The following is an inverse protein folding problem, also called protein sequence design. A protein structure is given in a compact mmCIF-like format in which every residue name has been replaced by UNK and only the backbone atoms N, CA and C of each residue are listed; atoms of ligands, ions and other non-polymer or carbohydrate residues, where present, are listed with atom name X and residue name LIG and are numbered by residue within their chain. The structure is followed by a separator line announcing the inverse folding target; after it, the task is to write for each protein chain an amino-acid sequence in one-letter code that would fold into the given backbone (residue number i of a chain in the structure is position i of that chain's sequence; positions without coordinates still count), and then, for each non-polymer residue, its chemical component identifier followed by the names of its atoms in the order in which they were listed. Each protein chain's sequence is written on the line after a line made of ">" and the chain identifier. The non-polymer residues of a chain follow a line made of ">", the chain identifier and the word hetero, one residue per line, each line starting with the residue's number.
data_IF_311489885749
#
_entry.id   IF_311489885749
#
_cell.length_a   1.000
_cell.length_b   1.000
_cell.length_c   1.000
_cell.angle_alpha   90.00
_cell.angle_beta   90.00
_cell.angle_gamma   90.00
#
_symmetry.space_group_name_H-M   'P 1'
#
loop_
_entity.id
_entity.type
_entity.pdbx_description
1 polymer ?
#
# COMPACT_ATOMS: atom_id res chain seq x y z
N UNK A 1 -14.99 -31.77 -23.72
CA UNK A 1 -14.95 -30.90 -22.43
C UNK A 1 -14.95 -29.31 -22.14
N UNK A 2 -15.84 -28.63 -21.82
CA UNK A 2 -15.85 -27.48 -21.90
C UNK A 2 -14.68 -26.81 -21.38
N UNK A 3 -14.12 -25.98 -22.05
CA UNK A 3 -12.94 -24.67 -21.07
C UNK A 3 -12.76 -24.03 -20.42
N UNK A 4 -12.70 -24.71 -18.65
CA UNK A 4 -12.64 -24.02 -17.76
C UNK A 4 -12.22 -22.83 -18.27
N UNK A 5 -12.92 -21.54 -17.89
CA UNK A 5 -12.45 -20.30 -17.76
C UNK A 5 -12.34 -19.51 -16.67
N UNK A 6 -11.31 -18.45 -16.73
CA UNK A 6 -11.75 -17.14 -15.29
C UNK A 6 -13.23 -16.50 -15.36
N UNK A 7 -13.52 -16.61 -14.34
CA UNK A 7 -14.75 -15.57 -14.56
C UNK A 7 -14.66 -14.21 -13.92
N UNK A 8 -13.98 -13.38 -15.18
CA UNK A 8 -14.20 -11.48 -15.27
C UNK A 8 -15.39 -11.06 -14.51
N UNK A 9 -16.80 -11.93 -14.80
CA UNK A 9 -17.84 -11.08 -13.81
C UNK A 9 -17.64 -10.96 -12.44
N UNK A 10 -17.23 -11.59 -11.77
CA UNK A 10 -16.60 -11.67 -10.18
C UNK A 10 -16.10 -10.45 -9.87
N UNK A 11 -15.06 -9.49 -10.46
CA UNK A 11 -14.24 -8.07 -10.43
C UNK A 11 -15.66 -7.05 -9.71
N UNK A 12 -15.53 -6.50 -9.13
CA UNK A 12 -16.11 -5.13 -8.92
C UNK A 12 -15.21 -4.14 -8.70
N UNK A 13 -15.38 -2.92 -9.41
CA UNK A 13 -15.21 -1.83 -9.28
C UNK A 13 -15.93 -1.03 -7.71
N UNK A 14 -15.24 0.12 -7.19
CA UNK A 14 -15.54 0.94 -6.34
C UNK A 14 -14.62 2.48 -6.70
N UNK A 15 -15.89 3.33 -6.94
CA UNK A 15 -15.48 4.50 -7.06
C UNK A 15 -14.16 5.51 -6.00
N UNK A 16 -13.07 5.83 -6.63
CA UNK A 16 -12.33 6.51 -5.61
C UNK A 16 -12.79 7.85 -4.88
N UNK A 17 -13.01 7.86 -3.63
CA UNK A 17 -13.60 8.95 -3.00
C UNK A 17 -11.85 9.79 -2.62
N UNK A 18 -11.59 11.05 -3.56
CA UNK A 18 -10.36 11.99 -3.60
C UNK A 18 -10.55 12.82 -2.39
N UNK A 19 -9.54 12.52 -1.38
CA UNK A 19 -9.17 13.26 -0.14
C UNK A 19 -8.13 14.73 -0.73
N UNK A 20 -8.90 15.75 -0.44
CA UNK A 20 -8.08 17.01 -0.37
C UNK A 20 -7.28 16.98 -1.83
N UNK A 21 -6.50 18.39 -1.55
CA UNK A 21 -6.09 18.67 -2.92
C UNK A 21 -4.91 17.54 -3.78
N UNK A 22 -5.00 17.09 -4.80
CA UNK A 22 -4.56 15.88 -5.81
C UNK A 22 -3.02 16.66 -5.99
N UNK A 23 -1.85 16.97 -5.49
CA UNK A 23 -1.04 17.35 -5.86
C UNK A 23 0.31 16.48 -5.69
N UNK A 24 0.03 14.83 -5.98
CA UNK A 24 0.75 14.30 -5.97
C UNK A 24 1.06 12.99 -6.65
N UNK A 25 1.93 12.28 -7.22
CA UNK A 25 2.13 10.73 -8.23
C UNK A 25 1.59 10.04 -6.64
N UNK A 26 1.69 8.82 -7.56
CA UNK A 26 1.34 7.60 -6.49
C UNK A 26 0.99 6.20 -7.51
N UNK A 27 0.84 5.17 -6.67
CA UNK A 27 0.54 3.71 -7.00
C UNK A 27 -0.10 2.92 -5.45
N UNK A 28 -0.72 2.40 -6.11
CA UNK A 28 -1.96 1.50 -5.27
C UNK A 28 -1.42 -0.07 -5.54
N UNK A 29 -0.31 -0.87 -4.81
CA UNK A 29 -0.19 -1.95 -5.36
C UNK A 29 -0.29 -3.00 -4.31
N UNK A 30 -1.52 -3.99 -4.81
CA UNK A 30 -2.04 -5.32 -4.26
C UNK A 30 -1.12 -6.39 -4.90
N UNK A 31 -0.87 -7.03 -3.16
CA UNK A 31 0.07 -8.61 -3.25
C UNK A 31 -1.06 -9.66 -3.02
N UNK A 32 -1.05 -10.41 -3.85
CA UNK A 32 -2.83 -11.82 -3.76
C UNK A 32 -1.29 -13.06 -3.82
N UNK A 33 -1.41 -13.70 -2.51
CA UNK A 33 -0.33 -14.73 -2.04
C UNK A 33 -0.70 -15.89 -2.33
N UNK A 34 -2.06 -16.19 -2.75
CA UNK A 34 -2.48 -17.63 -2.55
C UNK A 34 -3.40 -17.89 -3.92
N UNK A 35 -2.73 -17.61 -5.42
CA UNK A 35 -3.26 -17.79 -6.80
C UNK A 35 -2.79 -19.03 -7.04
N UNK A 36 -3.62 -19.64 -7.83
CA UNK A 36 -3.04 -21.08 -8.66
C UNK A 36 -4.26 -21.33 -9.48
N UNK A 37 -3.39 -22.00 -10.18
CA UNK A 37 -3.76 -22.55 -11.97
C UNK A 37 -3.18 -23.69 -12.30
N UNK A 38 -3.60 -24.74 -13.01
CA UNK A 38 -2.90 -26.31 -13.55
C UNK A 38 -1.89 -25.55 -14.85
N UNK A 39 -1.20 -26.37 -15.12
CA UNK A 39 -0.28 -26.35 -16.64
C UNK A 39 -1.12 -27.10 -17.49
N UNK A 40 -0.55 -27.46 -18.27
CA UNK A 40 -0.81 -28.01 -19.44
C UNK A 40 -0.89 -29.19 -19.55
N UNK A 41 -0.42 -30.30 -18.26
CA UNK A 41 -0.28 -31.28 -17.62
C UNK A 41 -1.27 -31.55 -16.84
N UNK A 42 -2.28 -30.70 -16.08
CA UNK A 42 -3.07 -30.66 -15.48
C UNK A 42 -2.39 -30.23 -13.55
N UNK A 43 -1.40 -30.10 -14.16
CA UNK A 43 -0.24 -30.00 -12.45
C UNK A 43 -0.66 -28.55 -11.85
N UNK A 44 -1.03 -28.79 -10.48
CA UNK A 44 -1.14 -27.40 -9.53
C UNK A 44 -0.05 -26.71 -9.31
N UNK A 45 0.00 -25.42 -10.00
CA UNK A 45 0.67 -24.13 -9.81
C UNK A 45 0.38 -22.92 -9.53
N UNK A 46 1.47 -22.83 -8.27
CA UNK A 46 1.18 -21.62 -6.74
C UNK A 46 2.33 -20.42 -7.79
N UNK A 47 1.26 -19.29 -7.75
CA UNK A 47 2.15 -18.08 -7.90
C UNK A 47 1.78 -16.79 -6.75
N UNK A 48 2.28 -15.87 -6.61
CA UNK A 48 2.16 -14.73 -6.19
C UNK A 48 1.95 -13.70 -7.05
N UNK A 49 0.23 -12.99 -7.22
CA UNK A 49 0.31 -11.75 -8.19
C UNK A 49 0.67 -10.42 -7.02
N UNK A 50 1.27 -9.29 -8.42
CA UNK A 50 1.37 -8.33 -8.00
C UNK A 50 0.68 -7.48 -8.74
N UNK A 51 -0.09 -6.50 -8.41
CA UNK A 51 -1.26 -5.82 -9.24
C UNK A 51 -0.65 -4.42 -8.98
N UNK A 52 -0.51 -3.27 -9.48
CA UNK A 52 0.37 -1.80 -10.06
C UNK A 52 -1.27 -1.35 -10.46
N UNK A 53 -1.65 -0.13 -10.45
CA UNK A 53 -2.14 0.99 -10.68
C UNK A 53 -2.27 2.00 -9.99
N UNK A 54 -2.21 3.58 -10.92
CA UNK A 54 -1.77 4.74 -10.81
C UNK A 54 -3.21 4.96 -9.40
N UNK A 55 -2.75 6.26 -8.69
CA UNK A 55 -3.64 6.77 -7.39
C UNK A 55 -4.07 7.53 -8.50
N UNK A 56 -4.09 8.47 -9.83
CA UNK A 56 -4.74 8.97 -10.50
C UNK A 56 -5.81 7.92 -10.81
N UNK A 57 -5.90 7.07 -11.06
CA UNK A 57 -7.42 6.29 -11.42
C UNK A 57 -8.87 6.79 -10.50
N UNK A 58 -9.91 6.98 -11.37
CA UNK A 58 -10.84 6.88 -10.82
C UNK A 58 -11.52 5.81 -10.31
N UNK A 59 -11.37 4.70 -10.62
CA UNK A 59 -12.48 3.21 -10.09
C UNK A 59 -10.66 2.72 -8.92
N UNK A 60 -11.14 2.05 -8.19
CA UNK A 60 -10.46 0.91 -7.68
C UNK A 60 -11.04 -0.91 -7.37
N UNK A 61 -10.45 -1.35 -7.20
CA UNK A 61 -10.60 -2.66 -7.04
C UNK A 61 -11.37 -3.44 -5.94
N UNK A 62 -12.65 -3.81 -5.62
CA UNK A 62 -12.44 -4.51 -4.89
C UNK A 62 -11.85 -5.75 -4.39
N UNK A 63 -11.53 -5.47 -3.03
CA UNK A 63 -10.41 -6.47 -2.90
C UNK A 63 -11.51 -8.02 -2.33
N UNK A 64 -12.05 -7.99 -1.93
CA UNK A 64 -13.02 -9.41 -1.60
C UNK A 64 -13.51 -10.22 -3.17
N UNK A 65 -13.68 -9.19 -3.91
CA UNK A 65 -14.46 -9.36 -5.74
C UNK A 65 -13.18 -9.94 -6.15
N UNK A 66 -11.62 -9.60 -6.15
CA UNK A 66 -10.52 -9.38 -6.07
C UNK A 66 -10.25 -10.72 -6.07
N UNK A 67 -10.11 -11.55 -4.70
CA UNK A 67 -10.33 -12.35 -4.41
C UNK A 67 -10.81 -13.65 -5.15
N UNK A 68 -12.26 -13.50 -4.75
CA UNK A 68 -12.84 -14.61 -6.21
C UNK A 68 -12.89 -14.72 -6.97
N UNK A 69 -12.55 -13.74 -7.84
CA UNK A 69 -11.81 -13.92 -8.91
C UNK A 69 -10.63 -14.38 -9.16
N UNK A 70 -9.48 -14.18 -8.21
CA UNK A 70 -8.18 -15.32 -7.91
C UNK A 70 -8.73 -17.03 -8.13
N UNK A 71 -9.65 -17.17 -7.42
CA UNK A 71 -9.85 -18.34 -6.68
C UNK A 71 -10.26 -19.22 -8.26
N UNK A 72 -11.07 -18.84 -8.93
CA UNK A 72 -11.23 -19.45 -10.35
C UNK A 72 -10.53 -19.88 -11.38
N UNK A 73 -9.13 -19.38 -11.61
CA UNK A 73 -7.98 -19.97 -11.88
C UNK A 73 -7.68 -20.91 -11.37
N UNK A 74 -7.84 -21.59 -10.02
CA UNK A 74 -7.43 -22.80 -9.82
C UNK A 74 -7.75 -23.95 -10.42
N UNK A 75 -8.56 -23.96 -11.21
CA UNK A 75 -8.99 -25.04 -12.71
C UNK A 75 -8.88 -24.79 -14.09
N UNK A 76 -8.63 -23.34 -14.13
CA UNK A 76 -8.03 -23.31 -15.22
C UNK A 76 -6.47 -23.38 -15.84
N UNK A 77 -6.31 -24.04 -16.98
CA UNK A 77 -5.11 -24.03 -17.62
C UNK A 77 -4.33 -23.11 -18.12
N UNK A 78 -3.25 -22.94 -17.85
CA UNK A 78 -2.48 -22.06 -18.49
C UNK A 78 -0.60 -22.36 -18.57
N UNK A 79 -0.60 -22.41 -20.08
CA UNK A 79 0.88 -22.81 -20.54
C UNK A 79 2.02 -21.94 -19.95
N UNK A 80 1.53 -21.03 -19.14
CA UNK A 80 3.25 -20.45 -18.50
C UNK A 80 2.36 -18.97 -17.26
N UNK A 81 3.08 -18.74 -16.29
CA UNK A 81 2.80 -17.77 -15.90
C UNK A 81 2.58 -16.39 -16.10
N UNK A 82 3.17 -16.28 -17.61
CA UNK A 82 3.17 -15.15 -18.52
C UNK A 82 1.79 -15.12 -19.25
N UNK A 83 1.26 -16.28 -19.16
CA UNK A 83 -0.67 -16.01 -19.54
C UNK A 83 -1.43 -16.24 -18.92
N UNK A 84 -1.39 -16.04 -17.44
CA UNK A 84 -1.68 -15.90 -16.13
C UNK A 84 -1.78 -14.29 -16.44
N UNK A 85 -0.29 -13.56 -16.10
CA UNK A 85 -0.31 -12.19 -16.23
C UNK A 85 -1.20 -11.74 -17.10
N UNK A 86 -1.23 -12.05 -18.46
CA UNK A 86 -1.60 -11.46 -19.41
C UNK A 86 -3.01 -11.51 -18.98
N UNK A 87 -3.76 -12.36 -18.85
CA UNK A 87 -5.63 -12.75 -18.12
C UNK A 87 -6.24 -12.00 -17.39
N UNK A 88 -5.07 -11.52 -16.13
CA UNK A 88 -5.09 -11.03 -15.17
C UNK A 88 -4.90 -9.59 -15.49
N UNK A 89 -4.22 -8.89 -15.91
CA UNK A 89 -3.60 -7.24 -16.64
C UNK A 89 -5.16 -7.10 -17.21
N UNK A 90 -5.40 -7.76 -18.64
CA UNK A 90 -6.74 -7.13 -19.58
C UNK A 90 -7.80 -7.04 -18.99
N UNK A 91 -7.99 -8.45 -17.84
CA UNK A 91 -9.60 -8.06 -17.06
C UNK A 91 -9.78 -6.65 -16.36
N UNK A 92 -8.15 -6.73 -15.26
CA UNK A 92 -8.11 -5.47 -14.70
C UNK A 92 -8.12 -4.39 -15.18
N UNK A 93 -7.29 -4.05 -16.85
CA UNK A 93 -7.62 -3.12 -17.44
C UNK A 93 -8.63 -2.71 -17.45
N UNK A 94 -9.97 -3.54 -17.94
CA UNK A 94 -11.04 -3.24 -18.57
C UNK A 94 -11.48 -2.89 -17.69
N UNK A 95 -12.15 -3.08 -16.46
CA UNK A 95 -12.27 -2.96 -14.96
C UNK A 95 -12.06 -1.43 -14.75
N UNK A 96 -10.60 -1.62 -14.20
CA UNK A 96 -10.04 0.07 -13.98
C UNK A 96 -9.74 1.11 -14.83
N UNK A 97 -10.10 0.62 -16.05
CA UNK A 97 -10.25 1.87 -17.35
C UNK A 97 -8.71 2.69 -16.93
N UNK A 98 -7.59 2.25 -16.58
CA UNK A 98 -6.34 2.61 -16.58
C UNK A 98 -5.53 1.88 -16.72
N UNK A 99 -4.31 2.07 -16.96
CA UNK A 99 -2.79 1.97 -17.09
C UNK A 99 -2.52 0.54 -15.74
N UNK A 100 -2.52 -0.06 -15.81
CA UNK A 100 -2.25 -1.47 -14.91
C UNK A 100 -1.70 -2.34 -14.99
N UNK A 101 -0.60 -2.42 -14.19
CA UNK A 101 0.69 -3.90 -14.28
C UNK A 101 0.65 -4.67 -13.54
N UNK A 102 0.36 -5.77 -14.14
CA UNK A 102 0.61 -7.28 -13.27
C UNK A 102 1.68 -7.79 -13.62
N UNK A 103 2.35 -8.25 -12.50
CA UNK A 103 3.21 -9.14 -12.17
C UNK A 103 2.91 -10.57 -11.70
N UNK A 104 3.81 -11.86 -12.07
CA UNK A 104 3.38 -12.93 -11.69
C UNK A 104 4.72 -13.77 -11.14
N UNK A 105 4.75 -14.14 -10.37
CA UNK A 105 5.64 -14.80 -9.45
C UNK A 105 5.81 -16.44 -8.95
N UNK A 106 6.40 -17.02 -9.72
CA UNK A 106 6.41 -18.67 -9.00
C UNK A 106 6.16 -18.57 -7.56
N UNK A 107 5.56 -19.41 -6.77
CA UNK A 107 6.63 -19.35 -5.31
C UNK A 107 7.24 -19.90 -4.93
N UNK A 108 7.79 -21.12 -5.82
CA UNK A 108 8.78 -21.72 -5.55
C UNK A 108 10.36 -21.10 -6.02
N UNK A 109 11.35 -21.30 -4.83
CA UNK A 109 12.44 -20.78 -4.90
C UNK A 109 12.87 -19.02 -4.67
N UNK A 110 11.50 -18.71 -3.77
CA UNK A 110 11.17 -17.19 -3.35
C UNK A 110 12.02 -17.28 -2.18
N UNK A 111 13.19 -16.38 -1.93
CA UNK A 111 13.52 -15.78 -0.97
C UNK A 111 12.64 -14.87 -0.84
N UNK A 112 11.68 -13.90 0.34
CA UNK A 112 11.67 -12.58 0.62
C UNK A 112 11.95 -11.75 1.67
N UNK A 113 13.19 -11.22 1.02
CA UNK A 113 13.87 -10.50 2.26
C UNK A 113 12.69 -9.51 2.95
N UNK A 114 12.96 -9.25 4.08
CA UNK A 114 12.37 -8.47 4.98
C UNK A 114 12.65 -7.06 4.37
N UNK A 115 11.51 -5.65 4.58
CA UNK A 115 12.00 -4.39 4.52
C UNK A 115 13.14 -3.79 5.26
N UNK A 116 13.80 -3.67 4.76
CA UNK A 116 15.11 -3.21 5.27
C UNK A 116 15.55 -1.70 4.62
N UNK A 117 14.47 -0.61 5.24
CA UNK A 117 14.70 0.60 4.22
C UNK A 117 16.49 1.37 5.35
N UNK A 118 17.14 1.60 4.06
CA UNK A 118 18.48 1.71 4.83
C UNK A 118 18.29 3.43 5.16
N UNK A 119 18.97 3.61 6.72
CA UNK A 119 18.58 5.59 6.67
C UNK A 119 17.21 5.46 7.38
N UNK A 120 15.98 4.46 7.64
CA UNK A 120 14.53 5.03 8.17
C UNK A 120 15.02 4.82 9.50
N UNK A 121 14.85 5.57 10.93
CA UNK A 121 14.86 5.20 11.92
C UNK A 121 13.34 4.80 12.76
N UNK A 122 13.19 4.19 13.68
CA UNK A 122 11.79 3.45 14.22
C UNK A 122 11.14 4.67 15.09
N UNK A 123 10.03 5.14 14.70
CA UNK A 123 9.66 6.17 15.72
C UNK A 123 9.40 6.07 16.84
N UNK A 124 8.68 5.17 17.06
CA UNK A 124 8.19 4.30 18.60
C UNK A 124 9.52 4.31 19.44
N UNK A 125 10.92 3.45 19.22
CA UNK A 125 12.00 3.60 19.57
C UNK A 125 12.65 4.76 20.12
N UNK A 126 12.69 5.76 19.02
CA UNK A 126 13.25 6.95 19.26
C UNK A 126 12.55 7.69 20.47
N UNK A 127 11.02 7.91 20.31
CA UNK A 127 10.18 8.54 21.09
C UNK A 127 10.42 8.28 22.97
N UNK A 128 10.65 6.73 22.40
CA UNK A 128 10.17 5.61 24.17
C UNK A 128 10.71 5.93 25.11
N UNK A 129 12.18 6.88 25.03
CA UNK A 129 12.52 7.06 25.99
C UNK A 129 12.14 8.51 26.60
N UNK A 130 11.07 9.64 25.80
CA UNK A 130 10.39 11.10 26.14
C UNK A 130 9.02 10.48 26.72
N UNK A 131 9.04 11.27 27.92
CA UNK A 131 7.75 11.87 28.54
C UNK A 131 6.57 12.39 27.95
N UNK A 132 5.29 11.43 27.30
CA UNK A 132 4.35 12.15 26.63
C UNK A 132 3.44 11.46 27.23
N UNK A 133 2.12 12.04 26.65
CA UNK A 133 0.66 10.89 26.88
C UNK A 133 0.10 11.41 25.37
N UNK A 134 -0.69 10.08 25.32
CA UNK A 134 -1.60 10.34 23.93
C UNK A 134 -3.08 11.06 24.62
N UNK A 135 -3.24 11.99 24.01
CA UNK A 135 -4.47 12.72 24.45
C UNK A 135 -6.12 12.29 23.62
N UNK A 136 -5.56 12.52 21.96
CA UNK A 136 -7.11 11.55 21.60
C UNK A 136 -6.45 10.86 20.70
N UNK A 137 -7.35 10.02 19.85
CA UNK A 137 -7.46 8.87 18.94
C UNK A 137 -8.81 9.41 17.80
N UNK A 138 -8.87 10.83 17.76
CA UNK A 138 -9.35 11.38 16.41
C UNK A 138 -8.53 12.28 16.33
N UNK A 139 -9.09 12.31 14.33
CA UNK A 139 -7.96 12.89 13.82
C UNK A 139 -7.67 14.34 14.14
N UNK A 140 -6.41 14.92 14.32
CA UNK A 140 -6.19 16.43 15.07
C UNK A 140 -5.18 16.35 13.92
N UNK A 141 -4.96 17.30 13.38
CA UNK A 141 -3.71 17.70 12.04
C UNK A 141 -2.90 18.67 13.49
N UNK A 142 -3.73 19.33 14.59
CA UNK A 142 -3.14 20.85 15.05
C UNK A 142 -1.92 20.19 16.05
N UNK A 143 -1.72 18.67 15.96
CA UNK A 143 -0.76 18.15 16.60
C UNK A 143 0.83 18.00 16.20
N UNK A 144 0.73 18.25 15.06
CA UNK A 144 1.28 18.34 14.34
C UNK A 144 2.95 19.78 14.90
N UNK A 145 3.88 19.41 14.78
CA UNK A 145 4.09 20.21 15.18
C UNK A 145 5.29 20.49 14.86
N UNK A 146 6.40 21.58 14.86
CA UNK A 146 7.55 22.11 13.75
C UNK A 146 8.75 21.67 14.34
N UNK A 147 10.15 20.58 14.26
CA UNK A 147 11.09 20.63 15.02
C UNK A 147 12.06 21.48 14.11
N UNK A 148 12.52 23.00 14.96
CA UNK A 148 13.32 23.60 13.93
C UNK A 148 14.64 23.45 14.18
N UNK A 149 14.69 22.52 14.75
CA UNK A 149 16.33 21.98 15.24
C UNK A 149 16.65 20.87 14.22
N UNK A 150 16.15 20.10 13.58
CA UNK A 150 16.36 18.83 12.75
C UNK A 150 16.91 19.55 11.44
N UNK A 151 18.07 19.34 10.63
CA UNK A 151 18.32 19.83 9.40
C UNK A 151 18.92 18.78 8.70
N UNK A 152 18.41 18.25 7.68
CA UNK A 152 18.70 16.99 6.84
C UNK A 152 17.53 16.15 6.19
N UNK A 153 17.91 15.13 5.35
CA UNK A 153 16.83 14.16 5.36
C UNK A 153 15.92 13.67 6.44
N UNK A 154 14.24 13.68 6.65
CA UNK A 154 14.21 13.05 8.27
C UNK A 154 13.79 12.01 7.18
N UNK A 155 13.57 10.76 7.40
CA UNK A 155 12.92 9.55 7.11
C UNK A 155 13.06 8.36 8.28
N UNK A 156 11.34 8.20 8.97
CA UNK A 156 11.27 7.20 9.66
C UNK A 156 10.03 6.40 8.95
N UNK A 157 9.83 5.69 9.90
CA UNK A 157 8.87 4.01 9.88
C UNK A 157 8.19 4.35 11.40
N UNK A 158 7.01 4.36 11.31
CA UNK A 158 6.06 4.12 12.11
C UNK A 158 5.24 2.42 12.34
N UNK A 159 5.14 1.77 13.15
CA UNK A 159 4.45 0.86 13.60
C UNK A 159 2.79 1.15 14.39
N UNK A 160 2.57 2.03 14.83
CA UNK A 160 1.61 2.74 15.23
C UNK A 160 0.41 3.36 14.88
N UNK A 161 0.55 2.92 13.13
CA UNK A 161 -0.41 3.41 12.06
C UNK A 161 -1.65 2.74 12.31
N UNK A 162 -2.99 2.79 12.65
CA UNK A 162 -4.08 2.22 12.91
C UNK A 162 -5.38 3.20 12.43
N UNK A 163 -6.33 2.42 12.07
CA UNK A 163 -7.49 3.11 11.54
C UNK A 163 -8.51 1.93 11.47
N UNK A 164 -10.11 2.43 11.27
CA UNK A 164 -11.27 1.37 10.67
C UNK A 164 -11.09 1.43 9.31
N UNK A 165 -11.82 0.59 9.36
CA UNK A 165 -12.29 -0.12 7.50
C UNK A 165 -13.43 1.42 7.30
N UNK A 166 -13.66 1.51 6.04
CA UNK A 166 -15.43 2.33 5.70
C UNK A 166 -16.57 1.76 6.38
N UNK A 167 -16.75 0.89 6.70
CA UNK A 167 -17.20 0.47 7.26
C UNK A 167 -17.78 0.84 8.83
N UNK A 168 -16.62 1.31 9.41
CA UNK A 168 -16.63 1.30 11.07
C UNK A 168 -16.51 0.07 11.45
N UNK A 169 -16.55 -1.31 11.32
CA UNK A 169 -16.76 -2.90 12.03
C UNK A 169 -15.16 -3.42 12.07
N UNK A 170 -14.46 -3.37 11.39
CA UNK A 170 -12.68 -3.84 11.22
C UNK A 170 -11.80 -2.69 11.52
N UNK A 171 -10.94 -2.92 12.41
CA UNK A 171 -9.03 -1.99 12.30
C UNK A 171 -8.59 -2.96 11.51
N UNK A 172 -7.78 -1.83 10.80
CA UNK A 172 -7.35 -1.55 9.85
C UNK A 172 -5.63 -1.24 10.24
N UNK A 173 -4.88 -1.85 10.20
CA UNK A 173 -3.34 -1.45 10.83
C UNK A 173 -2.08 -1.50 9.70
N UNK A 174 -1.42 -1.11 9.80
CA UNK A 174 -0.46 -0.95 8.63
C UNK A 174 1.18 -0.43 9.54
N UNK A 175 1.91 -0.96 8.51
CA UNK A 175 3.47 -0.17 8.78
C UNK A 175 3.63 1.84 7.78
N UNK A 176 3.55 2.62 8.44
CA UNK A 176 3.76 3.84 7.53
C UNK A 176 5.13 4.07 7.39
N UNK A 177 5.60 4.52 6.73
CA UNK A 177 6.94 5.01 5.99
C UNK A 177 6.40 6.63 5.61
N UNK A 178 7.75 7.66 6.11
CA UNK A 178 7.64 9.47 5.69
C UNK A 178 9.07 9.22 5.78
N UNK A 179 8.88 10.07 4.37
CA UNK A 179 10.54 10.69 3.84
C UNK A 179 10.25 12.16 3.37
N UNK A 180 10.81 13.17 4.38
CA UNK A 180 10.81 14.63 3.90
C UNK A 180 12.06 15.08 3.51
N UNK A 181 12.10 15.92 2.75
CA UNK A 181 13.50 17.22 2.34
C UNK A 181 12.38 18.05 2.27
N UNK A 182 13.56 19.20 3.08
CA UNK A 182 13.10 20.73 3.36
C UNK A 182 13.47 21.50 4.24
N UNK A 183 12.78 22.60 4.28
CA UNK A 183 13.52 23.29 5.61
C UNK A 183 12.54 23.27 7.24
N UNK A 184 11.25 22.74 6.47
CA UNK A 184 10.37 22.01 7.84
C UNK A 184 10.21 20.69 8.28
N UNK A 185 10.47 20.43 9.58
CA UNK A 185 10.44 18.85 9.69
C UNK A 185 9.67 18.84 11.06
N UNK A 186 8.95 17.52 10.95
CA UNK A 186 8.41 17.09 12.62
C UNK A 186 9.01 16.87 13.72
N UNK A 187 8.16 17.40 14.71
CA UNK A 187 8.81 16.54 15.51
C UNK A 187 8.12 15.84 16.26
N UNK A 188 9.15 14.94 16.54
CA UNK A 188 8.90 13.22 16.78
C UNK A 188 7.88 13.22 18.00
N UNK A 189 7.10 13.05 19.00
CA UNK A 189 6.51 13.15 19.65
C UNK A 189 4.95 13.67 19.21
N UNK A 190 5.23 14.46 18.52
CA UNK A 190 4.11 15.52 17.83
C UNK A 190 3.54 14.13 16.85
N UNK A 191 4.76 14.29 16.03
CA UNK A 191 4.27 13.17 15.03
C UNK A 191 3.61 11.57 15.05
N UNK A 192 3.75 11.02 16.61
CA UNK A 192 3.54 9.87 16.76
C UNK A 192 2.18 10.09 17.42
N UNK A 193 1.87 11.12 18.13
CA UNK A 193 0.80 11.60 19.03
C UNK A 193 -0.11 11.53 17.03
N UNK A 194 0.20 12.28 16.57
CA UNK A 194 -0.88 12.53 15.16
C UNK A 194 -1.06 10.97 14.34
N UNK A 195 -0.12 10.13 14.23
CA UNK A 195 -0.53 8.87 13.60
C UNK A 195 -1.76 8.40 14.51
N UNK A 196 -0.93 8.40 16.07
CA UNK A 196 -1.98 7.63 16.56
C UNK A 196 -3.47 8.54 16.97
N UNK A 197 -3.53 9.55 16.70
CA UNK A 197 -4.86 10.08 16.40
C UNK A 197 -6.19 9.62 15.59
N UNK A 198 -5.26 8.82 14.27
CA UNK A 198 -6.51 8.25 13.33
C UNK A 198 -7.26 7.40 14.23
N UNK A 199 -7.40 6.25 14.94
CA UNK A 199 -7.41 5.30 15.05
C UNK A 199 -9.34 5.16 15.83
N UNK A 200 -9.84 6.27 15.71
CA UNK A 200 -11.22 6.12 15.81
C UNK A 200 -11.64 6.50 13.97
N UNK A 201 -11.02 6.72 13.26
CA UNK A 201 -11.43 7.36 12.26
C UNK A 201 -11.18 5.93 11.05
N UNK A 202 -12.83 6.43 10.33
CA UNK A 202 -13.05 5.30 9.06
C UNK A 202 -12.51 5.76 7.94
N UNK A 203 -11.25 4.73 6.93
CA UNK A 203 -10.59 5.17 5.73
C UNK A 203 -10.80 4.01 5.30
N UNK A 204 -10.65 4.20 3.66
CA UNK A 204 -9.80 2.95 3.14
C UNK A 204 -8.62 2.97 3.48
N UNK A 205 -7.47 2.47 2.84
CA UNK A 205 -6.01 2.58 2.96
C UNK A 205 -5.36 3.57 1.94
N UNK A 206 -6.20 3.70 0.93
CA UNK A 206 -5.49 4.76 0.22
C UNK A 206 -6.03 6.52 0.34
N UNK A 207 -7.25 6.19 1.33
CA UNK A 207 -7.55 7.20 2.07
C UNK A 207 -6.85 8.23 2.67
N UNK A 208 -6.46 7.06 3.41
CA UNK A 208 -5.79 7.25 4.95
C UNK A 208 -4.29 7.83 4.68
N UNK A 209 -3.46 7.15 3.14
CA UNK A 209 -1.95 7.70 3.09
C UNK A 209 -2.57 9.17 2.49
N UNK A 210 -3.80 9.26 1.63
CA UNK A 210 -3.56 11.12 1.09
C UNK A 210 -3.93 11.57 1.96
N UNK A 211 -4.65 10.98 3.41
CA UNK A 211 -5.09 12.44 4.80
C UNK A 211 -3.74 12.30 5.20
N UNK A 212 -2.95 11.68 4.89
CA UNK A 212 -1.37 11.70 5.94
C UNK A 212 -0.50 12.61 5.04
N UNK A 213 -0.79 12.36 3.70
CA UNK A 213 0.46 13.23 2.73
C UNK A 213 -0.03 14.57 2.88
N UNK A 214 -1.35 15.04 2.42
CA UNK A 214 -1.82 16.33 2.45
C UNK A 214 -1.55 17.50 3.60
N UNK A 215 -1.86 16.22 5.29
CA UNK A 215 -1.51 16.90 5.82
C UNK A 215 -0.02 17.81 6.39
N UNK A 216 0.89 16.11 5.69
CA UNK A 216 2.55 16.67 6.04
C UNK A 216 2.77 17.97 4.95
N UNK A 217 2.38 17.59 3.77
CA UNK A 217 2.50 18.34 2.76
C UNK A 217 2.17 19.89 2.69
N UNK A 218 0.75 20.35 3.57
CA UNK A 218 0.45 21.30 4.01
C UNK A 218 1.15 22.18 4.88
N UNK A 219 1.46 21.18 6.58
CA UNK A 219 2.14 21.57 7.22
C UNK A 219 3.43 22.26 7.38
N UNK A 220 4.38 21.27 6.66
CA UNK A 220 5.98 21.92 6.50
C UNK A 220 6.42 21.80 5.23
N UNK A 221 5.68 22.10 4.25
CA UNK A 221 5.34 22.72 2.87
C UNK A 221 6.77 22.25 2.45
N UNK A 222 7.32 20.93 2.60
CA UNK A 222 8.57 19.82 1.87
C UNK A 222 8.84 20.49 0.45
N UNK A 223 10.52 20.02 -0.07
CA UNK A 223 10.56 20.32 -1.48
C UNK A 223 10.41 18.76 -2.21
N UNK A 224 10.88 17.91 -1.24
CA UNK A 224 10.26 16.40 -1.75
C UNK A 224 9.49 15.80 -0.71
N UNK A 225 8.52 15.06 -0.69
CA UNK A 225 7.57 14.60 0.31
C UNK A 225 7.36 13.13 -0.26
N UNK A 226 7.65 11.65 0.43
CA UNK A 226 6.75 10.77 0.33
C UNK A 226 6.14 9.94 1.54
N UNK A 227 5.34 9.64 1.45
CA UNK A 227 4.21 8.62 2.45
C UNK A 227 4.03 7.77 2.10
N UNK A 228 4.42 6.13 2.28
CA UNK A 228 4.08 5.20 2.37
C UNK A 228 3.28 4.24 3.01
N UNK A 229 2.03 3.82 3.04
CA UNK A 229 1.70 2.60 4.26
C UNK A 229 1.47 1.38 3.68
N UNK A 230 2.15 0.23 4.39
CA UNK A 230 1.84 -1.62 3.81
C UNK A 230 1.02 -1.83 5.15
N UNK A 231 -0.56 -2.27 4.51
CA UNK A 231 -1.56 -2.72 5.65
C UNK A 231 -1.11 -4.43 5.55
N UNK A 232 -1.67 -4.55 6.51
CA UNK A 232 -1.61 -5.97 6.91
C UNK A 232 -2.74 -6.99 6.13
N UNK A 233 -1.84 -7.76 5.35
CA UNK A 233 -2.82 -8.89 4.35
C UNK A 233 -4.04 -9.47 5.16
N UNK A 234 -5.52 -9.36 4.50
CA UNK A 234 -6.42 -9.76 4.41
C UNK A 234 -6.86 -10.72 3.45
N UNK A 235 -7.32 -11.48 3.50
CA UNK A 235 -7.96 -12.83 2.84
C UNK A 235 -6.54 -13.09 1.75
N UNK A 236 -5.53 -13.25 2.37
CA UNK A 236 -4.50 -13.34 0.76
C UNK A 236 -4.13 -12.37 0.02
N UNK A 237 -4.73 -11.38 0.49
CA UNK A 237 -4.19 -9.36 -0.21
C UNK A 237 -4.02 -8.66 0.56
N UNK A 238 -2.76 -8.47 0.29
CA UNK A 238 -2.56 -6.87 0.81
C UNK A 238 -2.47 -5.89 0.04
N UNK A 239 -2.22 -4.83 0.77
CA UNK A 239 -2.72 -3.10 -0.17
C UNK A 239 -1.38 -2.65 0.51
N UNK A 240 -0.61 -1.82 -0.08
CA UNK A 240 0.35 -1.16 -0.32
C UNK A 240 0.16 0.21 -1.21
N UNK A 241 0.02 1.30 -0.15
CA UNK A 241 -0.43 2.61 -0.98
C UNK A 241 1.38 3.62 -0.74
N UNK A 242 1.44 4.05 -2.18
CA UNK A 242 2.60 5.01 -2.34
C UNK A 242 1.82 6.48 -2.48
N UNK A 243 2.43 7.49 -2.04
CA UNK A 243 2.49 8.72 -2.44
C UNK A 243 3.58 9.82 -2.27
N UNK A 244 4.09 10.27 -3.30
CA UNK A 244 5.03 11.44 -3.60
C UNK A 244 4.95 12.61 -4.31
N UNK A 245 5.33 13.67 -4.15
CA UNK A 245 5.36 14.83 -4.68
C UNK A 245 6.88 15.09 -6.40
N UNK A 246 7.53 14.00 -6.42
CA UNK A 246 8.67 13.91 -7.17
C UNK A 246 9.10 12.29 -7.59
N UNK A 247 8.95 11.79 -8.40
CA UNK A 247 9.40 10.50 -8.83
C UNK A 247 10.85 10.12 -8.68
N UNK A 248 11.65 11.19 -8.18
CA UNK A 248 12.91 10.94 -7.78
C UNK A 248 13.49 10.61 -6.11
N UNK A 249 12.67 10.60 -5.76
CA UNK A 249 12.80 10.97 -4.40
C UNK A 249 12.63 9.88 -3.25
N UNK A 250 12.51 8.40 -3.47
CA UNK A 250 12.74 7.90 -2.26
C UNK A 250 13.14 6.21 -2.67
N UNK A 251 13.46 5.86 -2.24
CA UNK A 251 14.23 4.19 -2.13
C UNK A 251 12.96 3.49 -1.97
N UNK A 252 11.41 3.99 -0.96
CA UNK A 252 10.76 2.98 -0.43
C UNK A 252 9.91 3.13 -1.36
N UNK A 253 9.74 4.03 -2.40
CA UNK A 253 8.74 4.43 -3.51
C UNK A 253 9.58 2.85 -4.72
N UNK A 254 10.40 3.25 -4.84
CA UNK A 254 11.17 2.43 -6.32
C UNK A 254 10.94 1.18 -5.50
N UNK A 255 11.17 0.45 -4.71
CA UNK A 255 11.33 -1.20 -4.04
C UNK A 255 9.66 -1.29 -4.11
N UNK A 256 9.31 -0.74 -3.53
CA UNK A 256 7.41 -1.19 -3.59
C UNK A 256 7.43 -1.24 -5.34
N UNK A 257 7.54 -0.50 -5.95
CA UNK A 257 7.13 -0.05 -7.36
C UNK A 257 7.85 -0.70 -8.38
N UNK A 258 8.18 -1.53 -8.03
CA UNK A 258 9.72 -2.79 -8.89
C UNK A 258 8.48 -3.74 -9.53
N UNK A 259 8.50 -3.50 -10.67
CA UNK A 259 7.58 -4.84 -11.54
C UNK A 259 8.05 -6.29 -11.46
N UNK A 260 9.47 -5.99 -11.27
CA UNK A 260 10.84 -7.44 -11.21
C UNK A 260 10.59 -8.40 -10.17
N UNK A 261 10.50 -7.58 -8.73
CA UNK A 261 10.58 -8.41 -7.70
C UNK A 261 9.19 -8.14 -6.71
N UNK A 262 8.92 -9.24 -6.32
CA UNK A 262 8.00 -9.52 -5.52
C UNK A 262 8.17 -7.94 -4.19
N UNK A 263 7.18 -7.97 -3.91
CA UNK A 263 7.13 -6.29 -2.85
C UNK A 263 7.75 -7.23 -1.53
N UNK A 264 8.83 -6.28 -0.86
CA UNK A 264 9.50 -6.72 0.49
C UNK A 264 8.24 -6.82 1.46
N UNK A 265 8.47 -7.66 2.28
CA UNK A 265 7.34 -7.97 3.39
C UNK A 265 7.57 -7.34 4.62
N UNK A 266 6.49 -7.17 5.36
CA UNK A 266 7.10 -6.15 6.64
C UNK A 266 6.59 -7.67 7.86
N UNK A 267 7.00 -7.17 9.14
CA UNK A 267 6.36 -8.87 9.77
C UNK A 267 4.80 -8.74 10.03
N UNK A 268 4.38 -7.84 9.43
CA UNK A 268 2.38 -7.82 9.10
C UNK A 268 1.86 -8.66 7.87
N UNK A 269 2.86 -8.77 6.95
CA UNK A 269 2.38 -9.58 5.64
C UNK A 269 2.91 -10.60 5.71
#
# INVERSE_FOLDING_TARGET
>A
METIKQNSQLLKKLDRKTQGIQNFYGYDVLNCYEVSYLDTKGMPQQVQVKVMYPSSSVLTVDRVSLRNYLDTFRMVMFASPSEVQKAIQEDLKTLLQCHTVVSVFPIEGMAYPYTVIEGAFDLEEVVSSRDFNIETYNKDVELLKVDSRHKGPFYTKSTSLSSLTKSGNKVMNGDLYISIEGKSYPELVSLLQYIVSYRNEAFTEEELVESIYNDLLTKYEPNSLCVCAKYTRRNGVDVNCVRFSDLGSTEVAINILNKEVPNLKTSRQ
#
